data_IF_552571053597
#
_entry.id   IF_552571053597
#
_cell.length_a   1.000
_cell.length_b   1.000
_cell.length_c   1.000
_cell.angle_alpha   90.00
_cell.angle_beta   90.00
_cell.angle_gamma   90.00
#
_symmetry.space_group_name_H-M   'P 1'
#
loop_
_entity.id
_entity.type
_entity.pdbx_description
1 polymer ?
#
# COMPACT_ATOMS: atom_id res chain seq x y z
N UNK A 1 3.51 -12.60 -10.46
CA UNK A 1 2.89 -12.91 -9.44
C UNK A 1 1.49 -11.91 -9.40
N UNK A 2 0.88 -12.00 -8.19
CA UNK A 2 -0.56 -11.23 -8.47
C UNK A 2 -0.09 -9.64 -8.39
N UNK A 3 -1.15 -9.02 -8.40
CA UNK A 3 -0.82 -7.62 -8.91
C UNK A 3 -0.98 -6.94 -7.52
N UNK A 4 0.14 -6.39 -7.22
CA UNK A 4 0.69 -5.44 -5.89
C UNK A 4 -0.27 -3.92 -5.48
N UNK A 5 -0.35 -3.24 -6.60
CA UNK A 5 -0.82 -2.42 -6.78
C UNK A 5 -2.47 -2.47 -6.16
N UNK A 6 -2.88 -3.51 -6.90
CA UNK A 6 -4.53 -3.36 -6.60
C UNK A 6 -4.74 -4.14 -4.98
N UNK A 7 -3.60 -4.80 -4.99
CA UNK A 7 -3.81 -4.61 -3.38
C UNK A 7 -3.67 -3.97 -2.23
N UNK A 8 -2.53 -2.96 -2.70
CA UNK A 8 -2.39 -1.54 -1.68
C UNK A 8 -3.57 -0.83 -1.93
N UNK A 9 -4.52 -0.61 -3.33
CA UNK A 9 -5.89 -0.14 -3.01
C UNK A 9 -6.60 -1.19 -2.33
N UNK A 10 -6.61 -2.16 -2.18
CA UNK A 10 -7.54 -2.32 -1.19
C UNK A 10 -7.51 -2.34 0.43
N UNK A 11 -6.17 -2.30 0.63
CA UNK A 11 -5.73 -1.78 1.89
C UNK A 11 -6.45 -0.53 2.59
N UNK A 12 -5.72 0.46 1.02
CA UNK A 12 -6.19 1.77 1.77
C UNK A 12 -7.88 2.25 1.61
N UNK A 13 -8.36 1.21 0.67
CA UNK A 13 -9.95 1.23 0.81
C UNK A 13 -10.45 0.93 2.33
N UNK A 14 -9.83 0.03 3.07
CA UNK A 14 -9.95 -0.81 4.44
C UNK A 14 -10.27 -0.01 5.42
N UNK A 15 -8.87 0.92 5.24
CA UNK A 15 -7.83 0.98 6.96
C UNK A 15 -7.22 2.70 6.23
N UNK A 16 -7.34 3.20 7.85
CA UNK A 16 -6.98 4.63 7.32
C UNK A 16 -5.84 4.91 7.87
N UNK A 17 -4.94 4.91 6.82
CA UNK A 17 -3.19 4.87 6.69
C UNK A 17 -3.22 6.01 7.42
N UNK A 18 -2.06 6.18 8.05
CA UNK A 18 -1.49 7.75 8.17
C UNK A 18 -0.29 8.56 6.77
N UNK A 19 -0.95 9.45 6.50
CA UNK A 19 -0.87 10.52 5.82
C UNK A 19 0.75 10.41 5.35
N UNK A 20 1.79 10.19 6.07
CA UNK A 20 3.02 9.71 5.72
C UNK A 20 3.62 8.29 5.23
N UNK A 21 2.67 7.91 5.55
CA UNK A 21 2.82 6.47 5.33
C UNK A 21 2.62 6.26 3.88
N UNK A 22 0.81 6.95 3.36
CA UNK A 22 0.84 6.48 1.54
C UNK A 22 1.47 7.65 1.10
N UNK A 23 2.31 8.74 1.62
CA UNK A 23 3.61 9.49 0.84
C UNK A 23 4.76 8.92 0.55
N UNK A 24 5.05 8.31 1.31
CA UNK A 24 6.25 7.25 1.44
C UNK A 24 6.28 6.22 0.44
N UNK A 25 4.92 5.62 0.58
CA UNK A 25 4.82 4.35 -0.61
C UNK A 25 4.38 5.22 -1.73
N UNK A 26 3.70 6.23 -2.15
CA UNK A 26 3.36 6.96 -3.68
C UNK A 26 4.92 7.28 -4.11
N UNK A 27 5.56 7.99 -3.31
CA UNK A 27 7.04 8.70 -3.69
C UNK A 27 7.89 7.39 -4.41
N UNK A 28 7.98 5.92 -3.56
CA UNK A 28 8.91 4.94 -3.64
C UNK A 28 8.32 4.12 -4.79
N UNK A 29 7.06 3.91 -5.34
CA UNK A 29 5.91 3.41 -6.35
C UNK A 29 6.33 4.04 -7.58
N UNK A 30 6.43 5.71 -7.12
CA UNK A 30 6.35 6.69 -8.51
C UNK A 30 7.57 5.98 -9.37
N UNK A 31 8.63 6.35 -8.24
CA UNK A 31 10.11 5.93 -9.23
C UNK A 31 10.48 4.74 -9.81
N UNK A 32 9.79 4.17 -9.11
CA UNK A 32 9.57 2.17 -9.27
C UNK A 32 8.75 2.41 -10.87
N UNK A 33 7.85 3.11 -11.39
CA UNK A 33 7.68 3.04 -12.44
C UNK A 33 7.87 3.34 -13.47
N UNK A 34 8.38 4.76 -12.98
CA UNK A 34 9.37 5.47 -14.08
C UNK A 34 10.33 4.49 -14.50
N UNK A 35 10.55 3.93 -13.76
CA UNK A 35 12.27 2.92 -13.80
C UNK A 35 11.80 1.44 -14.94
N UNK A 36 10.58 1.34 -15.55
CA UNK A 36 10.00 0.03 -16.15
C UNK A 36 9.31 -0.73 -14.87
N UNK A 37 9.30 -0.49 -13.86
CA UNK A 37 8.42 -1.44 -12.52
C UNK A 37 7.53 -1.63 -13.43
N UNK A 38 6.84 -2.89 -12.63
CA UNK A 38 5.67 -3.46 -12.88
C UNK A 38 4.81 -4.04 -11.85
N UNK A 39 3.25 -3.46 -12.05
CA UNK A 39 2.59 -4.04 -10.93
C UNK A 39 2.88 -5.32 -10.00
N UNK A 40 3.53 -6.30 -10.74
CA UNK A 40 3.70 -7.48 -10.13
C UNK A 40 5.16 -7.57 -9.46
N UNK A 41 6.11 -6.82 -9.46
CA UNK A 41 7.16 -6.71 -9.01
C UNK A 41 7.25 -7.39 -7.65
N UNK A 42 8.37 -7.93 -7.08
CA UNK A 42 8.65 -8.14 -5.89
C UNK A 42 8.97 -6.85 -4.62
N UNK A 43 9.23 -5.81 -5.32
CA UNK A 43 9.28 -4.21 -4.75
C UNK A 43 8.08 -3.61 -4.74
N UNK A 44 7.47 -4.23 -5.74
CA UNK A 44 5.71 -3.62 -5.13
C UNK A 44 4.83 -4.22 -3.83
N UNK A 45 5.17 -5.79 -3.87
CA UNK A 45 4.96 -6.49 -2.46
C UNK A 45 5.42 -6.39 -1.43
N UNK A 46 7.22 -5.51 -1.56
CA UNK A 46 7.42 -5.04 -0.77
C UNK A 46 6.56 -3.91 0.07
N UNK A 47 6.07 -3.34 -0.87
CA UNK A 47 5.50 -1.80 0.07
C UNK A 47 4.06 -2.91 0.30
N UNK A 48 3.38 -3.71 -0.15
CA UNK A 48 2.44 -4.36 0.12
C UNK A 48 2.19 -4.79 1.79
N UNK A 49 3.44 -5.56 1.93
CA UNK A 49 4.00 -6.15 3.14
C UNK A 49 3.85 -4.85 4.55
N UNK A 50 4.61 -3.44 4.12
CA UNK A 50 4.80 -2.51 5.23
C UNK A 50 3.27 -2.21 5.52
N UNK A 51 2.15 -2.32 4.63
CA UNK A 51 0.76 -1.81 4.86
C UNK A 51 0.10 -2.72 5.50
N UNK A 52 0.51 -4.07 4.74
CA UNK A 52 -0.14 -5.52 6.12
C UNK A 52 0.61 -5.31 7.56
N UNK A 53 1.69 -5.14 7.32
CA UNK A 53 2.80 -5.08 8.80
C UNK A 53 1.98 -3.87 9.86
N UNK A 54 1.61 -2.61 9.55
CA UNK A 54 0.93 -1.55 9.95
C UNK A 54 -0.50 -2.00 10.34
N UNK A 55 -1.20 -2.80 9.91
CA UNK A 55 -2.31 -3.41 10.11
C UNK A 55 -2.20 -4.55 11.38
N UNK A 56 -1.46 -5.80 10.75
CA UNK A 56 -1.26 -6.40 12.11
C UNK A 56 -0.59 -6.05 13.08
N UNK A 57 -0.17 -4.65 13.15
CA UNK A 57 0.70 -4.78 14.54
C UNK A 57 -0.48 -3.17 15.11
N UNK A 58 -1.46 -3.16 15.17
CA UNK A 58 -2.98 -2.43 15.28
C UNK A 58 -2.45 -1.06 15.11
N UNK A 59 -1.38 -0.65 13.88
CA UNK A 59 -0.98 0.77 13.89
C UNK A 59 -2.17 1.39 13.03
N UNK A 60 -3.13 0.82 12.71
CA UNK A 60 -4.01 1.55 11.51
C UNK A 60 -5.18 1.08 11.74
N UNK A 61 -6.16 1.80 11.85
CA UNK A 61 -7.50 1.78 12.29
C UNK A 61 -8.50 1.24 10.89
N UNK A 62 -9.45 0.63 11.22
CA UNK A 62 -10.51 0.42 9.74
C UNK A 62 -11.07 1.36 9.73
N UNK A 63 -11.83 2.16 8.34
CA UNK A 63 -12.33 3.31 8.06
C UNK A 63 -13.47 2.65 8.32
N UNK A 64 -14.67 3.59 8.99
CA UNK A 64 -15.68 3.48 9.27
C UNK A 64 -16.58 3.54 7.93
N UNK A 65 -17.53 2.66 7.82
CA UNK A 65 -18.31 2.51 6.97
C UNK A 65 -19.41 3.72 6.91
N UNK A 66 -18.81 5.11 5.97
CA UNK A 66 -19.94 6.17 5.48
C UNK A 66 -21.68 5.31 5.48
N UNK A 67 -22.39 5.14 6.40
CA UNK A 67 -24.12 4.40 6.15
C UNK A 67 -24.45 5.59 4.96
#
# INVERSE_FOLDING_TARGET
>A
MKDGTKRLRELMEEYDFPLEAIEDILYRLGWHFLSDGQPTDDYVWTQVRYFENLVKFGKVARKEKVK
#
